data_IF_949744482293
#
_entry.id   IF_949744482293
#
_cell.length_a   1.000
_cell.length_b   1.000
_cell.length_c   1.000
_cell.angle_alpha   90.00
_cell.angle_beta   90.00
_cell.angle_gamma   90.00
#
_symmetry.space_group_name_H-M   'P 1'
#
loop_
_entity.id
_entity.type
_entity.pdbx_description
1 polymer ?
#
# COMPACT_ATOMS: atom_id res chain seq x y z
N UNK A 1 -13.73 -20.79 -3.79
CA UNK A 1 -12.51 -21.26 -4.55
C UNK A 1 -11.16 -20.67 -3.62
N UNK A 2 -10.98 -21.60 -2.77
CA UNK A 2 -9.46 -21.18 -2.09
C UNK A 2 -8.32 -21.03 -3.05
N UNK A 3 -7.77 -19.92 -3.73
CA UNK A 3 -6.49 -19.78 -4.28
C UNK A 3 -5.49 -20.12 -3.80
N UNK A 4 -4.79 -20.89 -3.75
CA UNK A 4 -3.36 -21.50 -3.36
C UNK A 4 -2.48 -21.00 -3.85
N UNK A 5 -1.50 -20.08 -2.44
CA UNK A 5 -0.43 -19.48 -2.65
C UNK A 5 0.41 -20.63 -3.54
N UNK A 6 0.94 -20.60 -4.90
CA UNK A 6 2.06 -21.43 -5.25
C UNK A 6 3.41 -21.15 -4.87
N UNK A 7 4.55 -21.86 -4.45
CA UNK A 7 5.54 -21.81 -3.94
C UNK A 7 6.51 -20.24 -4.38
N UNK A 8 6.26 -20.05 -5.53
CA UNK A 8 6.59 -18.60 -6.14
C UNK A 8 6.19 -17.11 -5.36
N UNK A 9 4.15 -17.32 -5.01
CA UNK A 9 3.52 -16.32 -4.53
C UNK A 9 4.33 -16.30 -3.07
N UNK A 10 4.51 -17.13 -2.11
CA UNK A 10 4.80 -17.12 -0.95
C UNK A 10 6.18 -16.64 -0.65
N UNK A 11 7.17 -16.94 -1.47
CA UNK A 11 8.75 -16.64 -1.25
C UNK A 11 8.29 -15.47 -1.82
N UNK A 12 7.72 -14.34 -2.88
CA UNK A 12 7.42 -12.92 -2.90
C UNK A 12 6.57 -12.42 -1.71
N UNK A 13 5.45 -12.94 -0.92
CA UNK A 13 5.04 -12.40 0.21
C UNK A 13 5.85 -12.52 1.56
N UNK A 14 6.40 -13.92 1.23
CA UNK A 14 7.71 -13.18 2.78
C UNK A 14 9.21 -12.36 2.33
N UNK A 15 9.30 -11.62 0.98
CA UNK A 15 10.49 -10.64 0.56
C UNK A 15 9.70 -9.92 0.98
N UNK A 16 8.41 -9.54 0.79
CA UNK A 16 7.70 -8.45 1.06
C UNK A 16 7.54 -7.80 2.34
N UNK A 17 6.78 -8.96 3.82
CA UNK A 17 7.38 -8.80 4.78
C UNK A 17 8.75 -8.64 5.42
N UNK A 18 9.62 -8.81 4.72
CA UNK A 18 11.37 -8.68 5.53
C UNK A 18 11.05 -7.27 5.07
N UNK A 19 10.40 -6.54 3.97
CA UNK A 19 10.44 -5.08 3.52
C UNK A 19 9.56 -4.72 4.67
N UNK A 20 8.65 -4.89 5.18
CA UNK A 20 7.79 -4.36 6.24
C UNK A 20 8.89 -4.57 7.47
N UNK A 21 9.43 -5.56 7.93
CA UNK A 21 10.37 -5.87 8.87
C UNK A 21 10.94 -4.26 9.27
N UNK A 22 11.85 -4.15 7.99
CA UNK A 22 13.00 -3.29 7.72
C UNK A 22 12.20 -1.85 8.14
N UNK A 23 10.73 -1.56 7.31
CA UNK A 23 10.33 -0.34 8.10
C UNK A 23 10.47 -0.29 9.27
N UNK A 24 9.37 -1.52 9.63
CA UNK A 24 9.49 -1.32 11.65
C UNK A 24 10.51 -1.14 12.42
N UNK A 25 11.40 -1.94 11.86
CA UNK A 25 12.94 -1.24 13.02
C UNK A 25 13.30 0.09 12.51
N UNK A 26 13.59 0.87 11.44
CA UNK A 26 13.52 1.97 10.78
C UNK A 26 12.78 2.87 11.65
N UNK A 27 11.49 2.27 12.05
CA UNK A 27 10.82 3.35 12.85
C UNK A 27 10.86 3.22 14.27
N UNK A 28 11.10 2.05 14.64
CA UNK A 28 10.73 1.74 16.03
C UNK A 28 11.57 1.04 16.96
N UNK A 29 12.70 0.56 15.95
CA UNK A 29 13.52 0.38 16.81
C UNK A 29 13.79 -0.84 17.31
N UNK A 30 14.07 -1.26 18.47
CA UNK A 30 14.35 -2.56 19.07
C UNK A 30 12.66 -2.86 19.60
N UNK A 31 12.02 -1.73 19.64
CA UNK A 31 10.40 -2.30 19.93
C UNK A 31 9.37 -2.70 18.69
N UNK A 32 10.00 -3.15 17.71
CA UNK A 32 9.78 -3.55 16.48
C UNK A 32 8.85 -4.42 16.62
N UNK A 33 7.73 -4.73 16.23
CA UNK A 33 7.03 -6.16 16.21
C UNK A 33 6.29 -6.49 14.79
N UNK A 34 5.77 -7.86 14.54
CA UNK A 34 5.46 -8.66 13.14
C UNK A 34 4.13 -7.64 13.09
N UNK A 35 3.23 -7.27 14.12
CA UNK A 35 2.18 -6.69 13.43
C UNK A 35 2.98 -4.74 12.87
N UNK A 36 3.42 -4.10 13.76
CA UNK A 36 3.98 -2.96 13.67
C UNK A 36 4.70 -3.00 11.69
N UNK A 37 5.37 -4.04 11.62
CA UNK A 37 5.73 -4.43 10.10
C UNK A 37 4.64 -4.68 8.94
N UNK A 38 3.50 -5.46 9.76
CA UNK A 38 2.23 -5.83 8.52
C UNK A 38 1.85 -4.07 8.38
N UNK A 39 1.49 -3.36 9.31
CA UNK A 39 1.02 -2.30 9.45
C UNK A 39 1.58 -1.06 8.29
N UNK A 40 2.56 -0.95 8.97
CA UNK A 40 3.73 -0.07 7.98
C UNK A 40 3.68 -0.70 7.00
N UNK A 41 3.87 -1.88 6.30
CA UNK A 41 3.69 -2.32 4.82
C UNK A 41 2.23 -1.82 4.12
N UNK A 42 1.18 -1.86 4.91
CA UNK A 42 0.00 -1.86 4.37
C UNK A 42 -0.37 0.04 3.81
N UNK A 43 0.26 0.83 5.46
CA UNK A 43 0.65 2.49 4.78
C UNK A 43 1.44 3.07 3.89
N UNK A 44 2.51 1.88 3.73
CA UNK A 44 3.62 2.31 2.57
C UNK A 44 2.94 1.88 1.10
N UNK A 45 1.87 1.15 1.41
CA UNK A 45 1.25 0.34 -0.10
C UNK A 45 0.50 1.45 -0.63
N UNK A 46 -0.51 2.17 0.14
CA UNK A 46 -1.53 2.99 0.00
C UNK A 46 -0.84 4.49 -0.64
N UNK A 47 0.46 4.62 0.21
CA UNK A 47 1.46 5.86 -0.05
C UNK A 47 1.50 6.18 -1.28
N UNK A 48 2.26 4.58 -1.72
CA UNK A 48 2.76 4.85 -3.12
C UNK A 48 1.45 5.00 -4.17
N UNK A 49 0.77 3.75 -3.72
CA UNK A 49 -0.45 3.49 -5.12
C UNK A 49 -0.88 5.12 -5.19
N UNK A 50 -1.17 6.02 -3.95
CA UNK A 50 -1.99 7.27 -4.42
C UNK A 50 -0.61 8.11 -5.19
N UNK A 51 0.43 8.07 -4.82
CA UNK A 51 1.37 8.54 -5.81
C UNK A 51 2.02 7.92 -7.50
N UNK A 52 1.06 6.86 -7.62
CA UNK A 52 1.56 6.60 -9.03
C UNK A 52 0.10 7.08 -9.46
N UNK A 53 0.86 7.69 -10.55
CA UNK A 53 0.00 8.42 -11.31
C UNK A 53 -1.09 7.70 -12.61
N UNK A 54 -2.27 7.27 -12.06
CA UNK A 54 -4.01 7.24 -12.75
C UNK A 54 -3.51 6.94 -13.97
N UNK A 55 -3.05 6.19 -15.15
CA UNK A 55 -2.88 5.70 -16.29
C UNK A 55 -3.67 6.84 -17.34
N UNK A 56 -5.57 6.98 -16.63
CA UNK A 56 -6.06 7.23 -17.43
C UNK A 56 -6.08 8.95 -17.24
N UNK A 57 -6.21 9.03 -15.78
CA UNK A 57 -5.49 10.89 -15.23
C UNK A 57 -3.97 11.53 -16.15
N UNK A 58 -3.23 10.80 -16.46
CA UNK A 58 -2.30 11.05 -17.25
C UNK A 58 -2.88 11.41 -18.55
N UNK A 59 -3.32 10.68 -19.34
CA UNK A 59 -4.42 10.71 -20.36
C UNK A 59 -5.12 12.38 -20.67
N UNK A 60 -5.86 12.69 -19.31
CA UNK A 60 -6.32 13.92 -19.15
C UNK A 60 -5.96 15.18 -18.11
N UNK A 61 -4.06 15.21 -17.60
CA UNK A 61 -3.61 15.77 -17.08
C UNK A 61 -2.28 16.17 -18.19
N UNK A 62 -2.41 17.50 -18.98
CA UNK A 62 -1.84 17.84 -19.65
C UNK A 62 -0.34 18.43 -18.88
N UNK A 63 0.61 17.71 -18.48
CA UNK A 63 1.86 17.89 -17.35
C UNK A 63 2.66 16.78 -17.19
N UNK A 64 2.31 15.33 -17.12
CA UNK A 64 2.94 14.10 -17.03
C UNK A 64 3.53 13.49 -18.22
N UNK A 65 4.24 14.14 -19.02
CA UNK A 65 5.17 12.87 -19.96
C UNK A 65 6.47 12.71 -18.97
N UNK A 66 6.00 11.36 -18.63
CA UNK A 66 6.74 10.35 -17.94
C UNK A 66 7.58 10.16 -18.92
N UNK A 67 8.96 10.26 -18.68
CA UNK A 67 10.49 10.57 -18.86
C UNK A 67 10.45 8.76 -19.86
N UNK A 68 9.65 8.31 -21.03
CA UNK A 68 10.03 7.05 -21.50
C UNK A 68 9.12 7.89 -22.83
N UNK A 69 8.96 9.05 -23.38
CA UNK A 69 8.45 9.07 -24.79
C UNK A 69 9.33 10.97 -24.88
N UNK A 70 11.12 10.30 -25.06
CA UNK A 70 11.40 11.31 -26.31
C UNK A 70 10.93 10.71 -27.02
N UNK A 71 9.82 11.62 -27.94
CA UNK A 71 9.64 11.16 -29.50
C UNK A 71 10.38 11.49 -30.26
N UNK A 72 11.30 10.14 -30.50
CA UNK A 72 12.37 10.39 -31.52
C UNK A 72 11.83 10.69 -32.87
N UNK A 73 11.93 12.00 -33.18
CA UNK A 73 12.27 13.24 -34.03
C UNK A 73 11.34 14.72 -33.88
N UNK A 74 11.15 15.17 -32.80
CA UNK A 74 10.73 16.42 -32.62
C UNK A 74 11.66 17.22 -32.97
N UNK A 75 11.36 18.38 -33.65
CA UNK A 75 12.36 19.73 -34.26
C UNK A 75 12.04 20.53 -33.31
N UNK A 76 13.45 21.16 -32.93
CA UNK A 76 13.62 22.57 -32.52
C UNK A 76 12.66 23.46 -32.54
N UNK A 77 11.64 23.73 -33.54
CA UNK A 77 10.33 24.54 -33.48
C UNK A 77 9.76 23.96 -32.94
N UNK A 78 8.78 22.73 -32.78
CA UNK A 78 8.09 22.00 -32.33
C UNK A 78 8.22 22.38 -30.65
N UNK A 79 8.84 22.47 -29.98
CA UNK A 79 9.65 22.62 -28.68
C UNK A 79 9.60 24.29 -28.12
N UNK A 80 9.69 25.06 -29.34
CA UNK A 80 9.64 26.22 -28.47
C UNK A 80 7.94 26.75 -28.81
N UNK A 81 7.11 26.02 -29.78
CA UNK A 81 6.29 26.46 -30.04
C UNK A 81 5.44 25.98 -28.58
N UNK A 82 5.49 24.89 -27.87
CA UNK A 82 4.86 24.14 -26.88
C UNK A 82 5.14 25.00 -26.26
N UNK A 83 6.68 25.54 -25.79
CA UNK A 83 6.94 26.63 -24.79
C UNK A 83 5.79 27.91 -24.68
N UNK A 84 5.49 28.59 -25.79
CA UNK A 84 4.80 29.81 -26.12
C UNK A 84 3.44 29.49 -25.55
N UNK A 85 2.79 28.20 -26.00
CA UNK A 85 1.52 27.96 -25.78
C UNK A 85 1.45 27.93 -24.31
N UNK A 86 2.68 27.33 -23.65
CA UNK A 86 2.48 27.18 -21.64
C UNK A 86 2.63 28.77 -21.18
N UNK A 87 3.22 29.67 -22.16
CA UNK A 87 3.41 31.11 -21.74
C UNK A 87 2.31 31.86 -21.91
N UNK A 88 1.51 31.45 -23.13
CA UNK A 88 0.32 32.18 -23.26
C UNK A 88 -1.28 31.60 -22.72
N UNK A 89 -0.84 30.36 -21.87
CA UNK A 89 -1.62 29.85 -20.99
C UNK A 89 -1.53 30.01 -19.57
N UNK A 90 -0.50 31.16 -19.53
CA UNK A 90 -0.03 31.33 -17.94
C UNK A 90 -0.05 30.22 -16.81
N UNK A 91 0.35 29.26 -17.39
CA UNK A 91 0.91 27.63 -17.00
C UNK A 91 2.09 28.05 -16.12
N UNK A 92 2.64 27.79 -14.64
CA UNK A 92 3.16 27.72 -13.57
C UNK A 92 4.38 27.00 -14.29
N UNK A 93 5.41 27.43 -14.06
CA UNK A 93 6.87 26.92 -14.48
C UNK A 93 7.65 25.97 -13.15
N UNK A 94 8.01 24.48 -13.74
CA UNK A 94 8.21 23.62 -13.37
C UNK A 94 9.48 23.41 -11.79
N UNK A 95 8.33 23.20 -10.34
CA UNK A 95 9.44 23.63 -9.46
C UNK A 95 10.04 21.52 -9.66
N UNK A 96 10.96 21.69 -9.33
CA UNK A 96 11.88 20.37 -9.28
C UNK A 96 11.80 20.01 -8.19
N UNK A 97 10.62 19.66 -7.50
CA UNK A 97 10.51 18.49 -6.42
C UNK A 97 11.18 17.08 -7.08
N UNK A 98 12.27 16.38 -6.21
CA UNK A 98 12.21 14.91 -6.63
C UNK A 98 11.17 14.36 -6.15
N UNK A 99 10.21 13.70 -7.34
CA UNK A 99 9.59 12.60 -7.19
C UNK A 99 10.27 11.24 -6.98
N UNK A 100 10.21 10.85 -5.92
CA UNK A 100 10.18 9.49 -6.20
C UNK A 100 9.24 8.51 -6.99
N UNK A 101 9.93 8.33 -8.08
CA UNK A 101 8.92 7.36 -9.22
C UNK A 101 9.05 6.03 -8.73
N UNK A 102 7.79 5.27 -8.31
CA UNK A 102 7.76 4.10 -8.27
C UNK A 102 8.44 2.82 -8.81
N UNK A 103 9.33 2.05 -8.48
CA UNK A 103 9.81 1.25 -9.51
C UNK A 103 9.04 0.48 -9.64
N UNK A 104 8.46 -0.67 -10.85
CA UNK A 104 8.08 -1.64 -11.16
C UNK A 104 7.74 -2.85 -10.41
N UNK A 105 8.63 -2.98 -9.34
CA UNK A 105 8.92 -4.52 -8.10
C UNK A 105 8.02 -3.44 -6.82
N UNK A 106 8.02 -2.22 -6.66
CA UNK A 106 7.11 -1.66 -5.56
C UNK A 106 6.25 -1.44 -5.67
N UNK A 107 5.41 -1.06 -7.16
CA UNK A 107 4.05 -1.22 -7.78
C UNK A 107 3.59 -2.64 -7.58
N UNK A 108 3.97 -3.77 -8.01
CA UNK A 108 3.61 -4.88 -7.63
C UNK A 108 3.83 -5.64 -6.35
N UNK A 109 4.72 -5.39 -5.46
CA UNK A 109 4.96 -5.43 -3.97
C UNK A 109 2.98 -4.63 -3.42
N UNK A 110 2.89 -3.05 -3.75
CA UNK A 110 2.23 -2.66 -2.96
C UNK A 110 0.89 -3.24 -3.64
N UNK A 111 0.43 -3.77 -5.17
CA UNK A 111 -0.79 -4.60 -5.48
C UNK A 111 -1.08 -5.82 -4.44
N UNK A 112 -0.28 -6.68 -4.41
CA UNK A 112 0.10 -7.47 -3.80
C UNK A 112 0.11 -7.60 -1.89
N UNK A 113 0.29 -6.32 -1.19
CA UNK A 113 -0.24 -6.20 -0.30
C UNK A 113 -1.20 -5.70 0.15
N UNK A 114 -2.09 -5.19 -0.64
CA UNK A 114 -3.10 -4.52 -0.61
C UNK A 114 -4.11 -5.72 -0.72
N UNK A 115 -3.85 -6.83 -1.87
CA UNK A 115 -4.78 -7.49 -2.32
C UNK A 115 -5.14 -8.66 -1.09
N UNK A 116 -4.16 -8.47 0.37
CA UNK A 116 -4.82 -8.83 1.50
C UNK A 116 -5.70 -8.33 2.41
N UNK A 117 -6.00 -7.46 2.18
CA UNK A 117 -7.20 -6.73 2.35
C UNK A 117 -8.45 -7.15 2.15
N UNK A 118 -8.48 -8.31 1.50
CA UNK A 118 -9.72 -9.01 0.62
C UNK A 118 -9.99 -9.66 2.01
N UNK A 119 -8.90 -10.25 3.03
CA UNK A 119 -9.41 -11.20 3.83
C UNK A 119 -10.09 -10.35 5.24
N UNK A 120 -9.82 -8.74 5.48
CA UNK A 120 -10.64 -8.06 5.82
C UNK A 120 -12.16 -7.96 5.30
N UNK A 121 -12.53 -8.44 4.24
CA UNK A 121 -13.77 -8.74 3.75
C UNK A 121 -15.08 -10.14 4.20
N UNK A 122 -15.87 -9.48 4.49
CA UNK A 122 -17.28 -10.60 4.67
C UNK A 122 -17.26 -10.69 2.87
N UNK A 123 -18.29 -11.76 3.32
CA UNK A 123 -18.69 -12.05 1.24
C UNK A 123 -19.89 -10.78 1.11
N UNK A 124 -20.75 -9.90 1.88
CA UNK A 124 -20.98 -8.75 1.29
C UNK A 124 -20.58 -7.46 2.18
N UNK A 125 -19.73 -7.53 3.18
CA UNK A 125 -19.37 -6.57 4.22
C UNK A 125 -17.89 -6.28 4.36
N UNK A 126 -17.55 -4.63 3.19
CA UNK A 126 -16.37 -4.29 2.91
C UNK A 126 -15.86 -2.93 4.07
N UNK A 127 -17.13 -3.06 5.14
CA UNK A 127 -16.93 -1.74 5.98
C UNK A 127 -15.19 -1.86 7.27
N UNK A 128 -15.28 -2.68 7.49
CA UNK A 128 -13.47 -3.24 7.88
C UNK A 128 -12.36 -3.03 6.50
N UNK A 129 -12.76 -3.21 5.69
CA UNK A 129 -11.53 -2.89 4.96
C UNK A 129 -11.75 -1.46 4.35
N UNK A 130 -12.78 -1.15 4.07
CA UNK A 130 -12.72 0.87 3.93
C UNK A 130 -12.67 1.23 5.03
N UNK A 131 -12.47 0.71 6.27
CA UNK A 131 -11.96 1.51 7.81
C UNK A 131 -10.18 1.72 7.62
N UNK A 132 -10.10 0.25 7.23
CA UNK A 132 -8.79 0.05 7.37
C UNK A 132 -7.52 0.90 6.34
N UNK A 133 -8.39 1.07 4.90
CA UNK A 133 -7.75 2.62 4.01
C UNK A 133 -8.04 3.58 4.40
N UNK A 134 -9.09 3.91 4.76
CA UNK A 134 -9.44 5.37 5.61
C UNK A 134 -8.57 5.19 6.81
N UNK A 135 -8.17 4.46 7.90
CA UNK A 135 -6.98 4.97 9.30
C UNK A 135 -5.79 4.58 8.60
N UNK A 136 -5.58 3.85 7.34
CA UNK A 136 -3.70 4.25 6.93
C UNK A 136 -3.83 5.05 6.14
N UNK A 137 -4.78 6.09 5.69
CA UNK A 137 -4.68 7.34 5.34
C UNK A 137 -4.36 8.55 6.23
N UNK A 138 -4.61 8.27 7.29
CA UNK A 138 -5.19 9.37 8.38
C UNK A 138 -6.22 9.38 8.36
N UNK A 139 -7.02 9.41 8.39
CA UNK A 139 -8.60 9.49 8.40
C UNK A 139 -9.31 8.99 9.35
N UNK A 140 -8.98 9.21 10.20
CA UNK A 140 -9.48 8.06 12.13
C UNK A 140 -10.77 8.44 12.09
N UNK A 141 -11.61 9.64 11.72
CA UNK A 141 -12.68 10.22 12.04
C UNK A 141 -13.62 8.90 10.86
N UNK A 142 -13.45 9.56 9.52
CA UNK A 142 -13.79 8.97 8.85
C UNK A 142 -13.74 7.00 8.86
N UNK A 143 -12.97 6.63 9.52
CA UNK A 143 -12.67 4.92 9.90
C UNK A 143 -13.53 4.89 10.34
N UNK A 144 -13.36 5.49 11.87
CA UNK A 144 -14.29 5.25 12.83
C UNK A 144 -15.87 5.33 12.75
N UNK A 145 -16.33 6.22 11.59
CA UNK A 145 -17.87 6.49 11.13
C UNK A 145 -18.13 5.21 10.27
N UNK A 146 -17.58 4.79 9.71
CA UNK A 146 -17.78 3.52 8.66
C UNK A 146 -18.03 2.48 9.70
N UNK A 147 -17.19 2.25 10.84
CA UNK A 147 -17.58 1.13 11.60
C UNK A 147 -18.68 0.84 12.69
N UNK A 148 -18.68 2.53 13.15
CA UNK A 148 -19.68 3.12 14.39
C UNK A 148 -20.95 3.88 13.89
N UNK A 149 -21.85 3.60 13.47
CA UNK A 149 -23.11 3.68 13.26
C UNK A 149 -23.94 4.55 14.19
N UNK A 150 -22.84 4.75 15.56
CA UNK A 150 -24.40 5.22 16.57
C UNK A 150 -23.39 6.19 17.51
N UNK A 151 -22.39 7.01 16.68
CA UNK A 151 -22.35 8.31 17.14
C UNK A 151 -21.32 9.16 18.54
N UNK A 152 -21.09 7.66 19.55
CA UNK A 152 -20.04 8.06 20.59
C UNK A 152 -18.94 7.05 20.50
N UNK A 153 -18.12 7.54 19.50
CA UNK A 153 -16.80 6.44 20.00
C UNK A 153 -15.14 7.43 20.13
N UNK A 154 -14.35 6.77 20.98
CA UNK A 154 -13.73 6.85 21.22
C UNK A 154 -12.64 6.42 20.44
N UNK A 155 -12.26 7.23 19.17
CA UNK A 155 -11.34 7.62 18.39
C UNK A 155 -10.38 6.24 17.99
N UNK A 156 -9.47 6.73 19.32
CA UNK A 156 -8.26 6.28 19.51
C UNK A 156 -8.49 4.74 19.34
N UNK A 157 -10.04 4.15 20.20
CA UNK A 157 -10.32 2.42 20.32
C UNK A 157 -10.68 2.00 19.30
N UNK A 158 -11.43 2.67 18.51
CA UNK A 158 -12.03 2.50 17.08
C UNK A 158 -10.79 2.38 16.19
N UNK A 159 -9.97 3.35 16.11
CA UNK A 159 -8.70 3.13 15.36
C UNK A 159 -8.03 1.64 15.57
N UNK A 160 -7.76 1.73 17.48
CA UNK A 160 -7.00 0.02 17.68
C UNK A 160 -7.75 -0.82 17.97
N UNK A 161 -9.32 -1.39 17.13
CA UNK A 161 -10.35 -2.31 16.89
C UNK A 161 -9.91 -2.54 15.56
N UNK A 162 -10.21 -1.41 14.57
CA UNK A 162 -10.14 -1.34 13.26
C UNK A 162 -8.62 -2.30 13.36
N UNK A 163 -7.14 -1.91 13.65
CA UNK A 163 -5.93 -2.49 12.91
C UNK A 163 -5.97 -3.88 13.82
N UNK A 164 -6.63 -3.90 15.00
CA UNK A 164 -6.13 -5.62 15.36
C UNK A 164 -7.19 -6.36 14.68
N UNK A 165 -8.56 -6.02 14.41
CA UNK A 165 -8.86 -7.14 13.92
C UNK A 165 -8.88 -7.32 12.19
N UNK A 166 -8.11 -6.15 11.78
CA UNK A 166 -7.44 -6.09 10.93
C UNK A 166 -6.31 -7.12 10.11
N UNK A 167 -5.45 -6.90 11.09
CA UNK A 167 -4.13 -7.36 11.54
C UNK A 167 -4.05 -8.89 11.50
N UNK A 168 -5.54 -9.14 12.78
CA UNK A 168 -5.98 -10.60 12.74
C UNK A 168 -6.21 -11.21 11.54
N UNK A 169 -7.06 -11.09 10.82
CA UNK A 169 -7.98 -11.44 9.44
C UNK A 169 -6.62 -11.62 8.67
N UNK A 170 -5.81 -10.43 8.16
CA UNK A 170 -4.47 -11.04 7.40
C UNK A 170 -3.54 -11.96 8.05
N UNK A 171 -3.00 -12.34 9.00
CA UNK A 171 -2.35 -12.89 9.58
C UNK A 171 -2.94 -14.28 9.66
N UNK A 172 -4.08 -14.54 9.79
CA UNK A 172 -5.06 -15.83 9.78
C UNK A 172 -4.93 -16.54 8.18
N UNK A 173 -4.87 -15.43 6.84
CA UNK A 173 -5.34 -15.98 5.88
C UNK A 173 -3.48 -15.69 5.38
N UNK A 174 -2.54 -15.24 5.65
CA UNK A 174 -1.23 -15.48 5.49
C UNK A 174 -0.70 -16.65 6.07
N UNK A 175 -1.59 -17.78 7.52
CA UNK A 175 -1.30 -18.35 7.36
C UNK A 175 -2.20 -19.66 7.01
N UNK A 176 -3.21 -19.34 6.22
CA UNK A 176 -3.95 -20.99 5.94
C UNK A 176 -3.59 -20.78 4.39
N UNK A 177 -3.76 -19.84 3.84
CA UNK A 177 -3.43 -19.61 2.51
C UNK A 177 -1.89 -19.73 1.70
N UNK A 178 -1.42 -18.96 2.43
CA UNK A 178 0.16 -19.57 2.22
C UNK A 178 1.35 -19.85 3.22
N UNK A 179 0.99 -20.16 4.24
CA UNK A 179 1.64 -20.84 5.00
C UNK A 179 2.80 -20.20 5.76
N UNK A 180 2.76 -18.94 5.76
CA UNK A 180 3.73 -18.01 6.66
C UNK A 180 2.61 -17.63 7.84
N UNK A 181 3.60 -17.63 8.96
CA UNK A 181 3.50 -17.36 10.16
C UNK A 181 4.35 -16.00 11.38
N UNK A 182 4.14 -15.46 11.98
CA UNK A 182 4.92 -14.69 12.85
C UNK A 182 6.09 -15.57 12.66
N UNK A 183 7.22 -14.94 13.33
CA UNK A 183 8.35 -15.59 13.76
C UNK A 183 8.55 -15.79 15.31
N UNK A 184 8.79 -16.92 15.70
CA UNK A 184 8.39 -17.27 17.23
C UNK A 184 9.12 -15.96 18.30
N UNK A 185 10.57 -15.35 17.71
CA UNK A 185 10.92 -14.08 18.35
C UNK A 185 10.29 -13.07 18.09
N UNK A 186 8.83 -12.79 17.37
CA UNK A 186 7.95 -11.63 17.07
C UNK A 186 8.18 -10.12 16.55
N UNK A 187 9.45 -10.52 15.90
CA UNK A 187 9.74 -9.49 14.87
C UNK A 187 10.12 -9.72 13.54
N UNK A 188 9.49 -10.69 12.83
CA UNK A 188 9.12 -11.12 11.70
C UNK A 188 8.38 -12.45 11.27
N UNK A 189 8.56 -13.21 9.73
CA UNK A 189 7.69 -13.90 9.29
C UNK A 189 8.65 -15.08 9.16
N UNK A 190 8.01 -16.26 8.89
CA UNK A 190 8.53 -17.60 8.68
C UNK A 190 7.69 -18.39 8.31
N UNK A 191 7.90 -19.49 7.18
CA UNK A 191 7.42 -20.22 6.57
C UNK A 191 6.96 -20.90 7.79
N UNK A 192 5.44 -21.84 7.63
CA UNK A 192 4.94 -22.58 8.71
C UNK A 192 5.79 -24.18 8.52
N UNK A 193 6.86 -24.46 9.37
CA UNK A 193 6.91 -26.15 8.73
C UNK A 193 6.50 -26.76 9.78
N UNK A 194 5.74 -27.91 9.27
CA UNK A 194 4.90 -28.85 8.96
C UNK A 194 5.89 -29.75 10.62
N UNK A 195 5.10 -28.88 11.88
CA UNK A 195 5.71 -29.40 13.29
C UNK A 195 5.91 -28.32 14.57
N UNK A 196 5.41 -27.00 14.08
CA UNK A 196 5.28 -26.24 15.03
C UNK A 196 4.05 -25.56 15.26
N UNK A 197 3.20 -26.49 15.83
CA UNK A 197 1.18 -26.22 16.46
C UNK A 197 2.02 -26.24 18.30
N UNK A 198 2.08 -25.18 18.38
CA UNK A 198 1.68 -24.64 19.85
C UNK A 198 0.50 -23.65 19.92
#
# INVERSE_FOLDING_TARGET
>A
MRLRFLPEDRERALRWLDHGVGLARDRFGGGSNYRHALWLLITESLDLLDRVPDQEKRWLSSGTRSGGWNAVGMTKHELVEIERLRVLSAMKPFEGQSRYMPQRNDVERSVGVLEWLRWCSKEDDHSLQKAVVLLAKGAEDEAAKVLNKHGRTRIRQVSYEIRTRALGRILKGLREDAGIIPSPNGQGFVEAHHGETN
#
